data_IF_959598664333
#
_entry.id   IF_959598664333
#
_cell.length_a   1.000
_cell.length_b   1.000
_cell.length_c   1.000
_cell.angle_alpha   90.00
_cell.angle_beta   90.00
_cell.angle_gamma   90.00
#
_symmetry.space_group_name_H-M   'P 1'
#
loop_
_entity.id
_entity.type
_entity.pdbx_description
1 polymer ?
#
# COMPACT_ATOMS: atom_id res chain seq x y z
N UNK A 1 39.80 -38.62 3.38
CA UNK A 1 39.73 -37.21 3.72
C UNK A 1 38.32 -36.52 3.33
N UNK A 2 37.98 -35.82 4.26
CA UNK A 2 36.23 -34.99 4.11
C UNK A 2 36.75 -33.63 2.85
N UNK A 3 36.25 -33.48 2.19
CA UNK A 3 36.09 -32.74 0.91
C UNK A 3 35.06 -31.89 1.52
N UNK A 4 35.23 -30.76 2.08
CA UNK A 4 34.23 -29.48 2.53
C UNK A 4 34.21 -28.72 0.77
N UNK A 5 33.00 -29.42 0.62
CA UNK A 5 32.81 -27.80 -0.40
C UNK A 5 32.75 -26.66 0.19
N UNK A 6 33.36 -25.45 -0.71
CA UNK A 6 33.24 -24.13 -0.08
C UNK A 6 31.87 -23.50 -1.26
N UNK A 7 31.47 -22.86 0.05
CA UNK A 7 30.24 -22.11 -0.66
C UNK A 7 30.81 -21.09 -0.70
N UNK A 8 30.38 -20.44 -2.43
CA UNK A 8 30.90 -19.22 -2.73
C UNK A 8 29.83 -18.33 -2.60
N UNK A 9 30.20 -17.27 -1.62
CA UNK A 9 29.80 -15.71 -1.58
C UNK A 9 29.41 -15.05 -2.64
N UNK A 10 28.57 -15.12 -3.71
CA UNK A 10 28.27 -14.03 -4.45
C UNK A 10 28.46 -12.48 -4.41
N UNK A 11 29.47 -12.01 -4.24
CA UNK A 11 30.14 -10.42 -4.01
C UNK A 11 28.82 -9.88 -5.15
N UNK A 12 28.03 -8.93 -5.01
CA UNK A 12 26.89 -8.76 -5.96
C UNK A 12 27.95 -6.94 -6.43
N UNK A 13 28.23 -6.44 -7.91
CA UNK A 13 29.01 -5.61 -8.18
C UNK A 13 28.29 -4.83 -8.53
N UNK A 14 28.73 -3.83 -7.54
CA UNK A 14 28.03 -2.47 -6.91
C UNK A 14 28.40 -1.23 -8.55
N UNK A 15 26.90 -1.19 -8.66
CA UNK A 15 26.95 -0.25 -10.19
C UNK A 15 27.74 1.49 -9.06
N UNK A 16 28.91 1.54 -10.70
CA UNK A 16 28.99 2.95 -9.88
C UNK A 16 28.06 4.17 -10.09
N UNK A 17 27.99 5.09 -8.65
CA UNK A 17 27.53 6.22 -8.63
C UNK A 17 28.27 7.37 -10.07
N UNK A 18 26.80 7.54 -10.64
CA UNK A 18 27.36 8.86 -11.59
C UNK A 18 26.83 9.94 -10.63
N UNK A 19 27.48 10.59 -9.63
CA UNK A 19 26.85 11.97 -8.81
C UNK A 19 26.45 12.96 -9.87
N UNK A 20 24.90 12.91 -10.15
CA UNK A 20 24.72 14.33 -10.09
C UNK A 20 24.45 14.53 -9.06
N UNK A 21 24.51 16.16 -8.63
CA UNK A 21 24.20 17.49 -7.76
C UNK A 21 22.39 17.01 -7.27
N UNK A 22 22.19 15.79 -6.38
CA UNK A 22 21.31 15.94 -5.79
C UNK A 22 20.93 17.41 -4.33
N UNK A 23 19.82 17.32 -4.59
CA UNK A 23 19.19 18.86 -3.29
C UNK A 23 19.94 17.57 -2.33
N UNK A 24 20.41 18.51 -1.12
CA UNK A 24 21.15 18.02 0.53
C UNK A 24 19.81 16.92 0.58
N UNK A 25 20.68 15.54 0.87
CA UNK A 25 19.58 14.24 1.47
C UNK A 25 19.19 14.55 2.45
N UNK A 26 18.00 15.29 3.29
CA UNK A 26 17.64 15.40 4.95
C UNK A 26 17.59 14.04 5.04
N UNK A 27 17.99 13.69 5.65
CA UNK A 27 18.53 12.46 6.40
C UNK A 27 17.19 11.98 6.95
N UNK A 28 16.33 10.58 6.84
CA UNK A 28 15.53 10.32 7.93
C UNK A 28 14.66 10.51 9.02
N UNK A 29 16.17 10.93 9.74
CA UNK A 29 16.16 11.62 10.81
C UNK A 29 15.67 13.06 11.38
N UNK A 30 15.90 13.71 10.01
CA UNK A 30 15.39 15.21 10.07
C UNK A 30 13.70 15.45 10.13
N UNK A 31 12.91 14.67 9.00
CA UNK A 31 11.44 14.60 9.25
C UNK A 31 10.95 13.77 10.35
N UNK A 32 12.04 12.52 10.93
CA UNK A 32 11.15 12.28 11.98
C UNK A 32 10.96 12.77 13.10
N UNK A 33 12.01 14.08 13.34
CA UNK A 33 11.95 15.21 14.82
C UNK A 33 11.22 16.33 14.22
N UNK A 34 10.50 16.27 12.83
CA UNK A 34 9.44 17.18 12.73
C UNK A 34 7.69 16.54 12.97
N UNK A 35 7.68 15.48 13.55
CA UNK A 35 6.07 14.81 13.68
C UNK A 35 6.07 15.20 15.21
N UNK A 36 4.90 15.94 15.25
CA UNK A 36 4.92 16.10 16.53
C UNK A 36 3.74 15.04 17.14
N UNK A 37 3.04 14.92 18.42
CA UNK A 37 2.02 13.90 18.70
C UNK A 37 0.76 14.54 18.75
N UNK A 38 0.72 15.97 18.91
CA UNK A 38 -0.59 16.44 18.43
C UNK A 38 -1.32 16.35 17.24
N UNK A 39 -0.49 17.08 16.18
CA UNK A 39 -0.38 16.89 14.90
C UNK A 39 -0.83 15.26 13.93
N UNK A 40 -0.11 14.35 14.80
CA UNK A 40 -0.07 13.39 14.26
C UNK A 40 -1.59 12.68 14.72
N UNK A 41 -1.96 13.54 15.86
CA UNK A 41 -3.13 12.84 16.78
C UNK A 41 -4.17 13.13 16.02
N UNK A 42 -4.34 14.47 15.44
CA UNK A 42 -5.70 15.07 14.92
C UNK A 42 -5.69 14.41 13.24
N UNK A 43 -4.82 14.39 12.65
CA UNK A 43 -4.53 13.60 11.58
C UNK A 43 -5.18 12.22 11.29
N UNK A 44 -4.61 11.69 13.08
CA UNK A 44 -5.07 10.11 12.63
C UNK A 44 -6.81 9.50 12.76
N UNK A 45 -7.16 10.78 14.08
CA UNK A 45 -8.48 10.77 14.30
C UNK A 45 -9.57 11.06 12.91
N UNK A 46 -9.39 12.38 12.44
CA UNK A 46 -9.77 12.71 11.25
C UNK A 46 -9.90 11.57 9.99
N UNK A 47 -9.02 11.47 9.77
CA UNK A 47 -8.46 9.90 8.60
C UNK A 47 -9.13 8.41 9.35
N UNK A 48 -8.83 7.96 10.18
CA UNK A 48 -9.72 6.64 10.84
C UNK A 48 -11.30 7.26 11.15
N UNK A 49 -11.62 8.40 11.22
CA UNK A 49 -13.23 8.57 11.59
C UNK A 49 -13.96 8.21 10.83
N UNK A 50 -15.51 7.97 11.45
CA UNK A 50 -16.54 7.24 10.80
C UNK A 50 -16.96 8.12 9.55
N UNK A 51 -16.54 9.49 9.06
CA UNK A 51 -16.92 10.24 7.94
C UNK A 51 -16.33 9.43 6.28
N UNK A 52 -14.98 9.03 6.97
CA UNK A 52 -14.18 8.32 5.93
C UNK A 52 -14.47 6.81 5.82
N UNK A 53 -15.93 6.24 6.29
CA UNK A 53 -16.32 4.85 6.13
C UNK A 53 -15.33 3.62 5.86
N UNK A 54 -14.27 3.73 6.48
CA UNK A 54 -13.22 2.55 6.62
C UNK A 54 -11.99 2.33 5.46
N UNK A 55 -11.59 1.33 4.93
CA UNK A 55 -10.61 1.03 4.15
C UNK A 55 -11.11 0.01 2.90
N UNK A 56 -12.36 0.25 3.18
CA UNK A 56 -12.67 -0.51 1.21
C UNK A 56 -12.45 0.36 0.08
N UNK A 57 -12.13 -0.35 -0.54
CA UNK A 57 -11.41 0.27 -1.62
C UNK A 57 -12.69 0.30 -2.69
N UNK A 58 -13.24 1.44 -3.55
CA UNK A 58 -14.14 1.60 -3.99
C UNK A 58 -15.38 2.60 -3.82
N UNK A 59 -15.26 2.31 -2.29
CA UNK A 59 -16.41 2.97 -1.73
C UNK A 59 -16.12 4.86 -1.59
N UNK A 60 -17.18 5.18 -1.16
CA UNK A 60 -17.37 7.35 -1.42
C UNK A 60 -16.03 7.41 -0.53
N UNK A 61 -16.25 6.95 0.98
CA UNK A 61 -14.86 6.75 1.81
C UNK A 61 -13.64 7.11 1.40
N UNK A 62 -13.58 6.50 0.40
CA UNK A 62 -11.74 5.83 -0.31
C UNK A 62 -11.50 7.67 -1.02
N UNK A 63 -12.83 7.89 -1.17
CA UNK A 63 -12.62 9.56 -2.10
C UNK A 63 -12.62 10.69 -1.34
N UNK A 64 -12.80 10.53 -0.34
CA UNK A 64 -12.62 11.78 0.84
C UNK A 64 -11.46 11.59 1.69
N UNK A 65 -10.61 10.14 1.57
CA UNK A 65 -9.52 9.70 2.48
C UNK A 65 -8.68 10.41 1.22
N UNK A 66 -8.42 9.91 0.32
CA UNK A 66 -7.25 10.35 -0.95
C UNK A 66 -7.12 11.81 -1.37
N UNK A 67 -8.72 12.75 -0.90
CA UNK A 67 -8.75 13.74 -1.47
C UNK A 67 -8.16 14.90 0.11
N UNK A 68 -8.36 14.20 0.52
CA UNK A 68 -7.64 14.81 2.32
C UNK A 68 -5.96 14.43 1.96
N UNK A 69 -5.40 12.92 1.56
CA UNK A 69 -3.98 13.00 1.53
C UNK A 69 -3.34 13.84 0.56
N UNK A 70 -4.08 14.24 -0.49
CA UNK A 70 -3.63 15.11 -1.52
C UNK A 70 -3.85 17.00 -1.42
N UNK A 71 -4.59 17.25 -0.12
CA UNK A 71 -4.90 18.67 0.21
C UNK A 71 -3.68 18.64 1.60
N UNK A 72 -3.64 17.38 2.48
CA UNK A 72 -1.88 17.41 3.45
C UNK A 72 -0.76 17.34 2.29
N UNK A 73 -0.44 16.77 0.99
CA UNK A 73 0.61 17.39 0.35
C UNK A 73 0.51 18.56 -0.08
N UNK A 74 -0.26 18.83 -0.89
CA UNK A 74 -0.12 20.42 -1.31
C UNK A 74 0.38 21.37 0.12
N UNK A 75 -0.47 21.17 1.04
CA UNK A 75 -0.18 22.30 2.36
C UNK A 75 1.27 21.97 2.32
N UNK A 76 2.04 20.91 2.25
CA UNK A 76 3.51 20.82 2.41
C UNK A 76 4.45 20.87 1.66
N UNK A 77 3.66 21.75 0.13
CA UNK A 77 4.18 21.79 -1.19
C UNK A 77 5.16 20.89 -1.44
N UNK A 78 4.69 19.34 -1.45
CA UNK A 78 5.07 17.92 -1.82
C UNK A 78 4.73 18.06 -2.90
N UNK A 79 5.69 18.12 -4.39
CA UNK A 79 5.20 18.17 -5.81
C UNK A 79 5.00 16.51 -5.99
N UNK A 80 3.69 16.71 -6.88
CA UNK A 80 3.14 15.38 -7.76
C UNK A 80 4.32 14.20 -8.13
N UNK A 81 4.12 13.60 -7.68
CA UNK A 81 4.93 12.42 -8.01
C UNK A 81 4.98 12.13 -9.58
N UNK A 82 4.19 12.38 -10.33
CA UNK A 82 3.93 12.33 -11.97
C UNK A 82 3.60 13.84 -12.87
N UNK A 83 4.59 13.65 -13.54
CA UNK A 83 5.04 14.67 -14.68
C UNK A 83 3.76 15.64 -15.22
N UNK A 84 2.44 14.95 -15.00
CA UNK A 84 1.67 15.65 -15.21
C UNK A 84 0.66 16.87 -14.52
N UNK A 85 1.52 16.69 -12.75
CA UNK A 85 0.62 17.33 -11.80
C UNK A 85 0.04 16.86 -10.68
N UNK A 86 -0.56 15.70 -11.20
CA UNK A 86 -1.60 14.49 -10.67
C UNK A 86 -0.75 13.79 -9.57
N UNK A 87 -1.78 13.87 -7.90
CA UNK A 87 -1.30 13.09 -7.14
C UNK A 87 -1.47 11.68 -6.81
N UNK A 88 -2.81 11.19 -8.47
CA UNK A 88 -3.56 9.85 -7.89
C UNK A 88 -2.73 9.00 -8.80
N UNK A 89 -2.53 8.01 -8.42
CA UNK A 89 -2.07 6.59 -8.96
C UNK A 89 -3.35 5.90 -9.41
N UNK A 90 -3.77 5.32 -10.64
CA UNK A 90 -4.80 4.57 -11.11
C UNK A 90 -4.30 3.14 -11.00
N UNK A 91 -5.07 2.64 -10.50
CA UNK A 91 -5.70 0.88 -10.03
C UNK A 91 -6.77 0.36 -10.19
N UNK A 92 -6.88 -0.49 -11.26
CA UNK A 92 -8.07 -1.05 -11.58
C UNK A 92 -8.46 -2.09 -10.32
N UNK A 93 -9.79 -1.79 -10.34
CA UNK A 93 -10.85 -2.01 -9.25
C UNK A 93 -11.12 -3.86 -9.48
N UNK A 94 -10.63 -4.80 -8.82
CA UNK A 94 -10.51 -6.41 -9.13
C UNK A 94 -11.91 -6.89 -8.05
N UNK A 95 -12.89 -7.05 -8.55
CA UNK A 95 -13.88 -7.82 -7.16
C UNK A 95 -13.90 -9.00 -7.65
N UNK A 96 -13.40 -9.74 -6.58
CA UNK A 96 -13.53 -11.55 -6.82
C UNK A 96 -14.80 -11.68 -5.83
N UNK A 97 -15.20 -12.42 -6.53
CA UNK A 97 -16.79 -12.82 -6.39
C UNK A 97 -16.72 -14.54 -5.79
N UNK A 98 -16.74 -15.31 -4.90
CA UNK A 98 -17.27 -16.37 -4.77
C UNK A 98 -18.23 -17.22 -6.01
N UNK A 99 -18.00 -18.14 -6.21
CA UNK A 99 -18.68 -18.65 -7.24
C UNK A 99 -19.35 -19.31 -6.59
N UNK A 100 -21.08 -19.00 -6.94
CA UNK A 100 -22.42 -19.34 -6.59
C UNK A 100 -22.67 -21.04 -7.49
N UNK A 101 -23.07 -21.36 -6.61
CA UNK A 101 -23.07 -23.06 -6.95
C UNK A 101 -23.56 -24.14 -5.50
N UNK A 102 -23.74 -25.36 -6.42
CA UNK A 102 -23.91 -26.70 -5.52
C UNK A 102 -23.35 -27.84 -5.82
N UNK A 103 -22.37 -28.59 -4.82
CA UNK A 103 -21.95 -29.85 -4.92
C UNK A 103 -22.82 -31.04 -4.64
N UNK A 104 -23.02 -31.71 -5.46
CA UNK A 104 -23.89 -33.15 -5.12
C UNK A 104 -22.99 -34.40 -4.88
N UNK A 105 -23.43 -35.25 -3.88
CA UNK A 105 -22.61 -36.12 -3.39
C UNK A 105 -23.82 -37.15 -2.91
N UNK A 106 -23.60 -38.32 -3.93
CA UNK A 106 -24.95 -39.16 -3.46
C UNK A 106 -25.95 -38.64 -3.26
N UNK A 107 -26.52 -37.50 -3.75
CA UNK A 107 -28.18 -37.25 -3.61
C UNK A 107 -27.99 -36.12 -2.59
N UNK A 108 -27.04 -35.68 -1.82
CA UNK A 108 -26.99 -34.93 -0.50
C UNK A 108 -26.37 -33.69 -1.70
N UNK A 109 -27.16 -32.52 -1.34
CA UNK A 109 -26.67 -31.37 -2.15
C UNK A 109 -25.89 -30.38 -0.94
N UNK A 110 -24.98 -29.83 -1.43
CA UNK A 110 -23.83 -28.95 -0.56
C UNK A 110 -24.08 -27.66 -1.02
N UNK A 111 -23.87 -26.65 -0.24
CA UNK A 111 -23.77 -25.47 -0.99
C UNK A 111 -22.77 -24.79 -0.84
N UNK A 112 -22.39 -24.15 -2.24
CA UNK A 112 -20.75 -23.62 -2.09
C UNK A 112 -20.72 -22.24 -1.11
N UNK A 113 -20.29 -22.18 -0.63
CA UNK A 113 -20.19 -20.91 0.58
C UNK A 113 -20.63 -20.89 1.90
N UNK A 114 -21.51 -22.10 2.21
CA UNK A 114 -22.25 -22.38 3.49
C UNK A 114 -21.52 -23.60 4.36
N UNK A 115 -21.28 -24.88 3.05
CA UNK A 115 -20.95 -26.13 3.56
C UNK A 115 -19.57 -26.05 2.42
N UNK A 116 -19.63 -25.46 2.19
CA UNK A 116 -18.08 -26.00 1.03
C UNK A 116 -17.20 -24.64 0.80
N UNK A 117 -16.15 -24.40 0.72
CA UNK A 117 -15.19 -23.05 0.32
C UNK A 117 -14.60 -23.96 -1.11
N UNK A 118 -14.74 -22.91 -2.37
CA UNK A 118 -13.94 -22.57 -3.52
C UNK A 118 -13.47 -21.65 -3.54
N UNK A 119 -11.99 -21.71 -3.85
CA UNK A 119 -11.20 -20.66 -4.25
C UNK A 119 -10.91 -20.08 -6.02
#
# INVERSE_FOLDING_TARGET
MVATALSCNSSQKTIKENASEEPPIASEITYAETITEAELKDHLYIYASDEYEGRETGQPGQKKAIAYLKAEYEKLSIPAATEDGNYFQEVPLEISKLPIGKLSLNNTDFIIGEHVLTF
#
